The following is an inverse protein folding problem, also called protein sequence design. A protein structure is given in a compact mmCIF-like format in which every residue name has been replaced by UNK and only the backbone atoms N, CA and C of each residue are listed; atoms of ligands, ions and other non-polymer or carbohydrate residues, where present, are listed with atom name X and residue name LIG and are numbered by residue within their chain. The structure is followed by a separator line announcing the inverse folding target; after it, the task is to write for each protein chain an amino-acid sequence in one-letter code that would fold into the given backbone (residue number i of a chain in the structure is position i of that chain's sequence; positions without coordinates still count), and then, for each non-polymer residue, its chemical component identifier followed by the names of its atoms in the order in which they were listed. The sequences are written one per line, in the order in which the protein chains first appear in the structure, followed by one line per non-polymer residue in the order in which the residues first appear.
data_IF_881187717506
#
_entry.id   IF_881187717506
#
_cell.length_a   1.000
_cell.length_b   1.000
_cell.length_c   1.000
_cell.angle_alpha   90.00
_cell.angle_beta   90.00
_cell.angle_gamma   90.00
#
_symmetry.space_group_name_H-M   'P 1'
#
loop_
_entity.id
_entity.type
_entity.pdbx_description
1 polymer ?
2 non-polymer ?
3 non-polymer ?
4 water ?
#
# COMPACT_ATOMS: atom_id res chain seq x y z
N UNK A 21 6.31 -27.88 9.01
CA UNK A 21 6.76 -28.01 7.62
C UNK A 21 7.90 -27.02 7.28
N UNK A 22 8.61 -27.30 6.19
CA UNK A 22 9.72 -26.45 5.76
C UNK A 22 9.76 -26.37 4.24
N UNK A 23 10.39 -25.32 3.73
CA UNK A 23 10.50 -25.13 2.28
C UNK A 23 11.92 -24.76 1.88
N UNK A 24 12.27 -25.05 0.63
CA UNK A 24 13.59 -24.77 0.12
C UNK A 24 13.55 -23.71 -0.98
N UNK A 25 14.43 -22.71 -0.88
CA UNK A 25 14.48 -21.64 -1.86
C UNK A 25 15.95 -21.45 -2.17
N UNK A 26 16.31 -21.64 -3.44
CA UNK A 26 17.69 -21.52 -3.93
C UNK A 26 18.69 -22.30 -3.05
N UNK A 27 18.33 -23.55 -2.73
CA UNK A 27 19.15 -24.44 -1.91
C UNK A 27 19.24 -24.07 -0.43
N UNK A 28 18.44 -23.11 0.03
CA UNK A 28 18.40 -22.69 1.43
C UNK A 28 17.09 -23.13 2.05
N UNK A 29 17.16 -23.70 3.24
CA UNK A 29 16.02 -24.29 3.97
C UNK A 29 15.45 -23.30 4.98
N UNK A 30 14.11 -23.19 4.98
CA UNK A 30 13.40 -22.29 5.86
C UNK A 30 12.32 -23.05 6.57
N UNK A 31 12.20 -22.88 7.88
CA UNK A 31 11.14 -23.58 8.58
C UNK A 31 9.99 -22.64 8.78
N UNK A 32 8.78 -23.14 8.54
CA UNK A 32 7.57 -22.33 8.66
C UNK A 32 7.15 -22.17 10.09
N UNK A 33 7.00 -20.91 10.54
CA UNK A 33 6.51 -20.63 11.87
C UNK A 33 5.00 -20.56 11.83
N UNK A 34 4.44 -19.81 10.87
CA UNK A 34 2.99 -19.65 10.69
C UNK A 34 2.65 -18.95 9.37
N UNK A 35 1.38 -19.03 8.97
CA UNK A 35 0.90 -18.32 7.79
C UNK A 35 0.44 -16.94 8.25
N UNK A 36 0.89 -15.89 7.57
CA UNK A 36 0.58 -14.47 7.84
C UNK A 36 -0.65 -14.05 7.04
N UNK A 37 -0.68 -14.44 5.78
CA UNK A 37 -1.73 -14.01 4.88
C UNK A 37 -1.95 -14.90 3.70
N UNK A 38 -3.00 -14.58 2.93
CA UNK A 38 -3.44 -15.29 1.73
C UNK A 38 -4.28 -14.37 0.85
N UNK A 39 -4.43 -14.77 -0.39
CA UNK A 39 -5.19 -14.00 -1.37
C UNK A 39 -4.99 -14.62 -2.74
N UNK A 40 -6.08 -15.18 -3.24
CA UNK A 40 -6.08 -15.85 -4.54
C UNK A 40 -5.27 -17.13 -4.47
N UNK A 41 -4.25 -17.21 -5.32
CA UNK A 41 -3.37 -18.37 -5.38
C UNK A 41 -2.04 -18.13 -4.61
N UNK A 42 -2.00 -17.12 -3.71
CA UNK A 42 -0.80 -16.85 -2.93
C UNK A 42 -1.01 -16.92 -1.40
N UNK A 43 0.08 -17.27 -0.69
CA UNK A 43 0.13 -17.38 0.78
C UNK A 43 1.45 -16.77 1.22
N UNK A 44 1.47 -16.13 2.40
CA UNK A 44 2.69 -15.57 2.98
C UNK A 44 2.90 -16.26 4.32
N UNK A 45 4.13 -16.69 4.55
CA UNK A 45 4.48 -17.41 5.76
C UNK A 45 5.63 -16.75 6.50
N UNK A 46 5.56 -16.80 7.82
CA UNK A 46 6.62 -16.27 8.66
C UNK A 46 7.55 -17.46 8.74
N UNK A 47 8.81 -17.25 8.42
CA UNK A 47 9.78 -18.35 8.42
C UNK A 47 11.12 -18.01 9.04
N UNK A 48 11.88 -19.06 9.33
CA UNK A 48 13.20 -18.92 9.92
C UNK A 48 14.23 -19.67 9.10
N UNK A 49 15.37 -19.05 8.86
CA UNK A 49 16.43 -19.71 8.13
C UNK A 49 17.22 -20.55 9.13
N UNK A 50 18.31 -21.17 8.68
CA UNK A 50 19.11 -22.02 9.55
C UNK A 50 19.71 -21.29 10.74
N UNK A 51 20.10 -20.04 10.53
CA UNK A 51 20.72 -19.22 11.59
C UNK A 51 19.65 -18.59 12.52
N UNK A 52 18.39 -19.05 12.36
CA UNK A 52 17.20 -18.61 13.11
C UNK A 52 16.84 -17.14 12.83
N UNK A 53 17.12 -16.65 11.61
CA UNK A 53 16.75 -15.29 11.19
C UNK A 53 15.38 -15.34 10.58
N UNK A 54 14.55 -14.37 10.94
CA UNK A 54 13.18 -14.34 10.46
C UNK A 54 13.01 -13.70 9.09
N UNK A 55 12.15 -14.33 8.28
CA UNK A 55 11.86 -13.88 6.94
C UNK A 55 10.40 -14.17 6.63
N UNK A 56 9.90 -13.56 5.59
CA UNK A 56 8.55 -13.78 5.15
C UNK A 56 8.70 -14.35 3.76
N UNK A 57 8.08 -15.49 3.52
CA UNK A 57 8.16 -16.10 2.20
C UNK A 57 6.80 -16.07 1.56
N UNK A 58 6.75 -15.54 0.36
CA UNK A 58 5.50 -15.47 -0.37
C UNK A 58 5.51 -16.60 -1.36
N UNK A 59 4.49 -17.44 -1.28
CA UNK A 59 4.35 -18.59 -2.14
C UNK A 59 3.18 -18.33 -3.07
N UNK A 60 3.41 -18.44 -4.36
CA UNK A 60 2.37 -18.26 -5.39
C UNK A 60 2.24 -19.58 -6.11
N UNK A 61 1.01 -20.15 -6.16
CA UNK A 61 0.75 -21.41 -6.86
C UNK A 61 0.39 -21.03 -8.30
N UNK A 62 1.26 -21.39 -9.26
CA UNK A 62 1.06 -21.04 -10.67
C UNK A 62 0.35 -22.11 -11.49
N UNK A 63 -0.07 -23.22 -10.85
CA UNK A 63 -0.73 -24.36 -11.52
C UNK A 63 -1.98 -23.97 -12.33
N UNK A 64 -2.82 -23.07 -11.81
CA UNK A 64 -4.03 -22.65 -12.52
C UNK A 64 -3.92 -21.20 -13.03
N UNK A 65 -2.68 -20.72 -13.28
CA UNK A 65 -2.43 -19.35 -13.73
C UNK A 65 -2.43 -19.15 -15.24
N UNK A 66 -3.24 -18.18 -15.68
CA UNK A 66 -3.39 -17.70 -17.06
C UNK A 66 -2.16 -16.86 -17.41
N UNK A 67 -1.89 -16.62 -18.72
CA UNK A 67 -0.76 -15.81 -19.20
C UNK A 67 -0.78 -14.40 -18.57
N UNK A 68 -1.98 -13.78 -18.47
CA UNK A 68 -2.17 -12.47 -17.86
C UNK A 68 -1.71 -12.47 -16.40
N UNK A 69 -2.12 -13.48 -15.60
CA UNK A 69 -1.73 -13.64 -14.20
C UNK A 69 -0.23 -13.87 -14.07
N UNK A 70 0.34 -14.69 -14.95
CA UNK A 70 1.77 -15.01 -14.95
C UNK A 70 2.60 -13.75 -15.15
N UNK A 71 2.26 -12.97 -16.16
CA UNK A 71 2.96 -11.76 -16.51
C UNK A 71 2.89 -10.69 -15.42
N UNK A 72 1.77 -10.65 -14.69
CA UNK A 72 1.54 -9.71 -13.60
C UNK A 72 2.51 -10.02 -12.45
N UNK A 73 2.72 -11.32 -12.12
CA UNK A 73 3.64 -11.76 -11.09
C UNK A 73 5.10 -11.55 -11.48
N UNK A 74 5.43 -11.75 -12.77
CA UNK A 74 6.77 -11.54 -13.33
C UNK A 74 7.12 -10.05 -13.26
N UNK A 75 6.13 -9.21 -13.58
CA UNK A 75 6.30 -7.76 -13.60
C UNK A 75 6.47 -7.20 -12.20
N UNK A 76 5.74 -7.75 -11.19
CA UNK A 76 5.81 -7.38 -9.79
C UNK A 76 7.20 -7.77 -9.24
N UNK A 77 7.69 -8.99 -9.53
CA UNK A 77 9.02 -9.45 -9.09
C UNK A 77 10.10 -8.56 -9.71
N UNK A 78 10.01 -8.27 -11.01
CA UNK A 78 10.99 -7.44 -11.73
C UNK A 78 11.12 -6.07 -11.06
N UNK A 79 9.98 -5.41 -10.79
CA UNK A 79 9.98 -4.08 -10.16
C UNK A 79 10.50 -4.11 -8.74
N UNK A 80 10.16 -5.14 -7.97
CA UNK A 80 10.67 -5.25 -6.61
C UNK A 80 12.18 -5.36 -6.65
N UNK A 81 12.71 -6.17 -7.57
CA UNK A 81 14.14 -6.33 -7.69
C UNK A 81 14.85 -5.04 -8.11
N UNK A 82 14.26 -4.37 -9.08
CA UNK A 82 14.81 -3.13 -9.61
C UNK A 82 14.83 -2.01 -8.59
N UNK A 83 13.77 -1.91 -7.80
CA UNK A 83 13.63 -0.84 -6.82
C UNK A 83 14.42 -1.01 -5.53
N UNK A 84 15.00 -2.19 -5.28
CA UNK A 84 15.78 -2.50 -4.07
C UNK A 84 16.87 -1.46 -3.78
N UNK A 85 17.63 -1.11 -4.82
CA UNK A 85 18.74 -0.18 -4.72
C UNK A 85 18.31 1.30 -4.67
N UNK A 86 17.08 1.56 -5.06
CA UNK A 86 16.55 2.93 -5.09
C UNK A 86 15.97 3.50 -3.79
N UNK A 87 15.33 2.68 -2.98
CA UNK A 87 14.76 3.19 -1.73
C UNK A 87 14.69 2.07 -0.73
N UNK A 88 14.90 2.38 0.56
CA UNK A 88 14.73 1.39 1.63
C UNK A 88 13.28 1.42 2.15
N UNK A 89 12.44 2.19 1.50
CA UNK A 89 11.03 2.29 1.87
C UNK A 89 10.21 1.26 1.09
N UNK A 90 10.92 0.45 0.31
CA UNK A 90 10.34 -0.62 -0.47
C UNK A 90 10.76 -1.88 0.25
N UNK A 91 9.83 -2.81 0.43
CA UNK A 91 10.12 -4.03 1.18
C UNK A 91 11.28 -4.79 0.54
N UNK A 92 12.17 -5.30 1.38
CA UNK A 92 13.33 -6.03 0.87
C UNK A 92 12.91 -7.40 0.28
N UNK A 93 13.46 -7.73 -0.89
CA UNK A 93 13.29 -9.02 -1.53
C UNK A 93 14.71 -9.58 -1.54
N UNK A 94 14.99 -10.63 -0.79
CA UNK A 94 16.36 -11.15 -0.70
C UNK A 94 16.66 -12.18 -1.76
N UNK A 95 15.69 -13.04 -2.07
CA UNK A 95 15.86 -14.14 -2.99
C UNK A 95 14.50 -14.59 -3.48
N UNK A 96 14.49 -15.39 -4.53
CA UNK A 96 13.28 -15.93 -5.12
C UNK A 96 13.63 -17.11 -5.99
N UNK A 97 12.65 -17.99 -6.14
CA UNK A 97 12.71 -19.16 -6.98
C UNK A 97 11.40 -19.18 -7.78
N UNK A 98 11.52 -19.24 -9.10
CA UNK A 98 10.38 -19.22 -10.03
C UNK A 98 10.47 -20.41 -10.96
N UNK A 99 9.42 -21.24 -10.99
CA UNK A 99 9.32 -22.37 -11.93
C UNK A 99 7.97 -22.18 -12.65
N UNK A 100 7.58 -23.15 -13.47
CA UNK A 100 6.27 -23.15 -14.14
C UNK A 100 5.14 -23.41 -13.16
N UNK A 101 5.43 -24.09 -12.04
CA UNK A 101 4.42 -24.48 -11.04
C UNK A 101 4.29 -23.49 -9.86
N UNK A 102 5.36 -22.80 -9.50
CA UNK A 102 5.30 -21.93 -8.35
C UNK A 102 6.34 -20.82 -8.30
N UNK A 103 6.09 -19.86 -7.42
CA UNK A 103 6.99 -18.76 -7.16
C UNK A 103 7.23 -18.68 -5.65
N UNK A 104 8.48 -18.57 -5.25
CA UNK A 104 8.81 -18.42 -3.84
C UNK A 104 9.57 -17.12 -3.73
N UNK A 105 9.14 -16.22 -2.86
CA UNK A 105 9.87 -14.96 -2.69
C UNK A 105 10.23 -14.81 -1.23
N UNK A 106 11.52 -14.69 -0.95
CA UNK A 106 12.01 -14.52 0.39
C UNK A 106 12.15 -13.02 0.61
N UNK A 107 11.40 -12.51 1.58
CA UNK A 107 11.36 -11.09 1.89
C UNK A 107 11.49 -10.84 3.38
N UNK A 108 11.81 -9.59 3.73
CA UNK A 108 11.93 -9.23 5.14
C UNK A 108 10.55 -9.38 5.76
N UNK A 109 10.51 -9.76 7.03
CA UNK A 109 9.25 -9.97 7.73
C UNK A 109 8.90 -8.72 8.52
N UNK A 110 7.70 -8.21 8.31
CA UNK A 110 7.26 -7.03 9.06
C UNK A 110 6.55 -7.41 10.33
N UNK A 111 6.27 -6.44 11.21
CA UNK A 111 5.55 -6.72 12.44
C UNK A 111 4.08 -6.86 12.16
N UNK A 112 3.53 -5.98 11.28
CA UNK A 112 2.10 -5.88 10.99
C UNK A 112 1.87 -4.99 9.77
N UNK A 113 0.73 -5.15 9.09
CA UNK A 113 0.41 -4.23 7.99
C UNK A 113 -0.30 -3.01 8.60
N UNK A 114 -0.27 -1.89 7.88
CA UNK A 114 -0.85 -0.65 8.39
C UNK A 114 -2.36 -0.74 8.60
N UNK A 115 -3.09 -1.51 7.76
CA UNK A 115 -4.54 -1.59 7.97
C UNK A 115 -4.91 -2.26 9.29
N UNK A 116 -4.24 -3.37 9.62
CA UNK A 116 -4.46 -4.11 10.87
C UNK A 116 -4.07 -3.26 12.05
N UNK A 117 -3.03 -2.44 11.89
CA UNK A 117 -2.57 -1.56 12.95
C UNK A 117 -3.55 -0.40 13.20
N UNK A 118 -4.10 0.20 12.12
CA UNK A 118 -5.08 1.30 12.24
C UNK A 118 -6.39 0.81 12.82
N UNK A 119 -6.76 -0.46 12.56
CA UNK A 119 -7.97 -1.08 13.12
C UNK A 119 -7.85 -1.27 14.64
N UNK A 120 -6.64 -1.58 15.15
CA UNK A 120 -6.33 -1.81 16.57
C UNK A 120 -6.25 -0.50 17.36
N UNK A 121 -5.43 0.46 16.90
CA UNK A 121 -5.17 1.76 17.55
C UNK A 121 -6.42 2.59 17.81
N UNK A 122 -6.50 3.20 19.01
CA UNK A 122 -7.60 4.08 19.42
C UNK A 122 -7.29 5.51 19.02
N UNK A 123 -5.99 5.86 19.05
CA UNK A 123 -5.44 7.17 18.68
C UNK A 123 -4.00 6.99 18.22
N UNK A 124 -3.59 7.79 17.24
CA UNK A 124 -2.21 7.76 16.72
C UNK A 124 -1.44 8.98 17.21
N UNK A 125 -0.16 8.77 17.53
CA UNK A 125 0.71 9.82 17.97
C UNK A 125 0.99 10.75 16.79
N UNK A 126 1.04 12.05 17.02
CA UNK A 126 1.28 13.00 15.92
C UNK A 126 2.63 12.77 15.24
N UNK A 127 3.65 12.46 16.02
CA UNK A 127 4.98 12.21 15.47
C UNK A 127 5.00 10.95 14.61
N UNK A 128 4.32 9.92 15.08
CA UNK A 128 4.21 8.64 14.39
C UNK A 128 3.46 8.82 13.08
N UNK A 129 2.37 9.60 13.09
CA UNK A 129 1.56 9.89 11.91
C UNK A 129 2.43 10.61 10.86
N UNK A 130 3.25 11.57 11.32
CA UNK A 130 4.16 12.34 10.45
C UNK A 130 5.27 11.45 9.85
N UNK A 131 5.88 10.59 10.67
CA UNK A 131 6.96 9.69 10.25
C UNK A 131 6.42 8.64 9.25
N UNK A 132 5.26 8.06 9.52
CA UNK A 132 4.66 7.11 8.60
C UNK A 132 4.34 7.78 7.27
N UNK A 133 3.82 9.00 7.33
CA UNK A 133 3.47 9.76 6.14
C UNK A 133 4.69 10.02 5.29
N UNK A 134 5.80 10.35 5.92
CA UNK A 134 7.02 10.61 5.19
C UNK A 134 7.47 9.34 4.46
N UNK A 135 7.35 8.21 5.14
CA UNK A 135 7.73 6.93 4.56
C UNK A 135 6.87 6.60 3.35
N UNK A 136 5.58 6.85 3.45
CA UNK A 136 4.66 6.57 2.37
C UNK A 136 4.99 7.40 1.14
N UNK A 137 5.28 8.68 1.35
CA UNK A 137 5.61 9.57 0.25
C UNK A 137 6.89 9.15 -0.45
N UNK A 138 7.89 8.78 0.35
CA UNK A 138 9.15 8.36 -0.22
C UNK A 138 9.00 7.09 -1.04
N UNK A 139 8.23 6.13 -0.51
CA UNK A 139 8.01 4.89 -1.21
C UNK A 139 7.24 5.07 -2.51
N UNK A 140 6.18 5.86 -2.46
CA UNK A 140 5.36 6.09 -3.63
C UNK A 140 6.09 6.94 -4.64
N UNK A 141 6.91 7.87 -4.15
CA UNK A 141 7.67 8.71 -5.04
C UNK A 141 8.66 7.87 -5.83
N UNK A 142 9.27 6.89 -5.18
CA UNK A 142 10.23 6.02 -5.84
C UNK A 142 9.61 5.23 -6.99
N UNK A 143 8.43 4.67 -6.78
CA UNK A 143 7.77 3.93 -7.84
C UNK A 143 7.38 4.85 -8.99
N UNK A 144 6.96 6.07 -8.66
CA UNK A 144 6.55 7.04 -9.67
C UNK A 144 7.70 7.39 -10.59
N UNK A 145 8.89 7.46 -10.01
CA UNK A 145 10.12 7.79 -10.74
C UNK A 145 10.39 6.78 -11.82
N UNK A 146 9.99 5.54 -11.57
CA UNK A 146 10.20 4.45 -12.52
C UNK A 146 9.03 4.23 -13.47
N UNK A 147 8.07 5.16 -13.46
CA UNK A 147 6.91 5.10 -14.33
C UNK A 147 5.72 4.28 -13.86
N UNK A 148 5.77 3.85 -12.61
CA UNK A 148 4.70 3.05 -12.03
C UNK A 148 3.69 3.97 -11.33
N UNK A 149 2.41 3.76 -11.57
CA UNK A 149 1.34 4.40 -10.81
C UNK A 149 0.66 3.20 -10.12
N UNK A 150 0.61 3.19 -8.79
CA UNK A 150 0.03 2.08 -8.05
C UNK A 150 -1.44 1.92 -8.40
N UNK A 151 -2.22 3.00 -8.25
CA UNK A 151 -3.65 3.15 -8.55
C UNK A 151 -4.57 2.38 -7.63
N UNK A 152 -4.04 1.64 -6.63
CA UNK A 152 -4.92 0.89 -5.72
C UNK A 152 -4.43 1.03 -4.28
N UNK A 153 -3.76 2.15 -3.95
CA UNK A 153 -3.23 2.33 -2.61
C UNK A 153 -4.27 2.33 -1.55
N UNK A 154 -3.92 1.71 -0.45
CA UNK A 154 -4.75 1.53 0.72
C UNK A 154 -3.79 1.15 1.85
N UNK A 155 -4.17 1.30 3.14
CA UNK A 155 -3.22 0.96 4.23
C UNK A 155 -2.62 -0.45 4.17
N UNK A 156 -3.37 -1.44 3.67
CA UNK A 156 -2.90 -2.84 3.58
C UNK A 156 -1.67 -3.03 2.64
N UNK A 157 -1.38 -2.03 1.78
CA UNK A 157 -0.22 -2.07 0.87
C UNK A 157 1.04 -1.66 1.62
N UNK A 158 0.90 -1.25 2.89
CA UNK A 158 1.99 -0.78 3.72
C UNK A 158 2.26 -1.69 4.89
N UNK A 159 3.53 -1.95 5.12
CA UNK A 159 4.00 -2.81 6.19
C UNK A 159 4.78 -2.04 7.24
N UNK A 160 4.54 -2.30 8.52
CA UNK A 160 5.33 -1.68 9.57
C UNK A 160 6.48 -2.63 9.87
N UNK A 161 7.72 -2.18 9.64
CA UNK A 161 8.93 -2.99 9.89
C UNK A 161 9.81 -2.15 10.82
N UNK A 162 9.88 -2.55 12.10
CA UNK A 162 10.64 -1.88 13.17
C UNK A 162 10.61 -0.33 13.04
N UNK A 163 9.43 0.24 13.30
CA UNK A 163 9.20 1.67 13.30
C UNK A 163 9.01 2.38 11.96
N UNK A 164 9.33 1.73 10.81
CA UNK A 164 9.14 2.43 9.55
C UNK A 164 8.15 1.70 8.63
N UNK A 165 7.43 2.47 7.81
CA UNK A 165 6.46 1.93 6.86
C UNK A 165 7.17 1.62 5.56
N UNK A 166 6.83 0.48 4.98
CA UNK A 166 7.37 0.08 3.67
C UNK A 166 6.25 -0.37 2.75
N UNK A 167 6.37 0.00 1.49
CA UNK A 167 5.45 -0.42 0.45
C UNK A 167 5.74 -1.91 0.11
N UNK A 168 4.69 -2.71 0.20
CA UNK A 168 4.77 -4.14 -0.08
C UNK A 168 4.59 -4.52 -1.55
N UNK A 169 3.75 -3.78 -2.26
CA UNK A 169 3.45 -4.15 -3.64
C UNK A 169 3.16 -2.93 -4.51
N UNK A 170 3.12 -3.14 -5.83
CA UNK A 170 2.98 -2.04 -6.79
C UNK A 170 1.65 -1.98 -7.49
N UNK A 171 0.69 -2.73 -7.00
CA UNK A 171 -0.65 -2.76 -7.56
C UNK A 171 -0.73 -3.46 -8.91
N UNK A 172 0.39 -4.05 -9.31
CA UNK A 172 0.51 -4.86 -10.52
C UNK A 172 -0.19 -6.24 -10.46
N UNK A 173 -0.07 -6.92 -9.31
CA UNK A 173 -0.63 -8.26 -9.10
C UNK A 173 -1.68 -8.36 -7.94
N UNK A 174 -2.00 -9.61 -7.49
CA UNK A 174 -3.00 -9.91 -6.46
C UNK A 174 -2.65 -9.43 -5.05
N UNK A 175 -3.55 -8.65 -4.45
CA UNK A 175 -3.42 -8.16 -3.08
C UNK A 175 -3.77 -9.26 -2.07
N UNK A 176 -3.32 -9.13 -0.82
CA UNK A 176 -3.58 -10.15 0.21
C UNK A 176 -4.17 -9.61 1.51
N UNK A 177 -4.82 -10.52 2.26
CA UNK A 177 -5.44 -10.18 3.55
C UNK A 177 -4.91 -11.09 4.65
N UNK A 178 -4.80 -10.57 5.87
CA UNK A 178 -4.27 -11.37 6.99
C UNK A 178 -5.09 -12.61 7.34
N UNK A 179 -4.45 -13.59 8.02
CA UNK A 179 -5.09 -14.83 8.45
C UNK A 179 -4.87 -15.10 9.95
N UNK A 185 -12.51 -14.58 7.34
CA UNK A 185 -11.90 -14.03 6.12
C UNK A 185 -12.86 -14.04 4.94
N UNK A 186 -12.99 -12.88 4.28
CA UNK A 186 -13.89 -12.68 3.14
C UNK A 186 -13.10 -12.38 1.87
N UNK A 187 -13.14 -13.31 0.90
CA UNK A 187 -12.48 -13.19 -0.40
C UNK A 187 -13.18 -12.14 -1.29
N UNK A 188 -14.42 -11.75 -0.95
CA UNK A 188 -15.22 -10.75 -1.66
C UNK A 188 -14.87 -9.32 -1.25
N UNK A 189 -14.24 -9.17 -0.07
CA UNK A 189 -13.87 -7.88 0.51
C UNK A 189 -13.00 -7.06 -0.41
N UNK A 190 -13.37 -5.79 -0.50
CA UNK A 190 -12.71 -4.74 -1.25
C UNK A 190 -13.03 -3.44 -0.55
N UNK A 191 -12.60 -2.31 -1.12
CA UNK A 191 -12.88 -0.99 -0.59
C UNK A 191 -12.71 0.02 -1.72
N UNK A 192 -13.68 0.93 -1.86
CA UNK A 192 -13.60 2.00 -2.87
C UNK A 192 -13.39 3.33 -2.13
N UNK A 193 -13.15 3.22 -0.82
CA UNK A 193 -12.95 4.36 0.06
C UNK A 193 -11.74 5.22 -0.29
N UNK A 194 -10.76 4.64 -1.01
CA UNK A 194 -9.49 5.33 -1.41
C UNK A 194 -9.43 5.65 -2.91
N UNK A 195 -10.49 5.29 -3.64
CA UNK A 195 -10.54 5.47 -5.10
C UNK A 195 -10.63 6.93 -5.55
N UNK A 196 -9.73 7.39 -6.45
CA UNK A 196 -9.76 8.79 -6.87
C UNK A 196 -10.90 9.13 -7.85
N UNK A 197 -11.38 10.39 -7.86
CA UNK A 197 -12.48 10.75 -8.76
C UNK A 197 -12.24 10.48 -10.25
N UNK A 198 -11.03 10.78 -10.75
CA UNK A 198 -10.69 10.60 -12.18
C UNK A 198 -10.80 9.15 -12.66
N UNK A 199 -10.55 8.17 -11.76
CA UNK A 199 -10.65 6.75 -12.10
C UNK A 199 -12.11 6.35 -12.38
N UNK A 200 -13.07 6.99 -11.67
CA UNK A 200 -14.50 6.76 -11.78
C UNK A 200 -15.07 7.52 -12.98
N UNK A 201 -14.64 8.78 -13.18
CA UNK A 201 -15.05 9.64 -14.29
C UNK A 201 -14.67 9.01 -15.64
N UNK A 202 -13.48 8.37 -15.72
CA UNK A 202 -12.97 7.71 -16.92
C UNK A 202 -13.62 6.32 -17.15
N UNK A 203 -14.98 6.27 -17.16
CA UNK A 203 -15.79 5.06 -17.35
C UNK A 203 -17.12 5.39 -18.03
N UNK A 214 -6.46 7.85 -21.00
CA UNK A 214 -6.24 7.41 -19.63
C UNK A 214 -6.10 8.60 -18.66
N UNK A 215 -7.00 8.65 -17.65
CA UNK A 215 -7.05 9.69 -16.61
C UNK A 215 -6.15 9.38 -15.38
N UNK A 216 -5.61 8.14 -15.30
CA UNK A 216 -4.73 7.71 -14.22
C UNK A 216 -3.33 8.35 -14.38
N UNK A 217 -2.85 8.96 -13.30
CA UNK A 217 -1.56 9.62 -13.29
C UNK A 217 -0.97 9.50 -11.89
N UNK A 218 0.28 9.94 -11.63
CA UNK A 218 0.79 9.91 -10.24
C UNK A 218 -0.14 10.61 -9.26
N UNK A 219 -0.91 11.62 -9.75
CA UNK A 219 -1.88 12.38 -8.93
C UNK A 219 -2.95 11.49 -8.33
N UNK A 220 -3.32 10.41 -9.03
CA UNK A 220 -4.29 9.45 -8.51
C UNK A 220 -3.77 8.82 -7.21
N UNK A 221 -2.44 8.56 -7.09
CA UNK A 221 -1.87 7.98 -5.85
C UNK A 221 -1.86 9.01 -4.75
N UNK A 222 -1.74 10.32 -5.10
CA UNK A 222 -1.80 11.41 -4.12
C UNK A 222 -3.14 11.38 -3.39
N UNK A 223 -4.25 11.24 -4.13
CA UNK A 223 -5.60 11.20 -3.56
C UNK A 223 -5.68 10.03 -2.57
N UNK A 224 -5.29 8.82 -3.01
CA UNK A 224 -5.31 7.64 -2.12
C UNK A 224 -4.46 7.83 -0.91
N UNK A 225 -3.28 8.42 -1.03
CA UNK A 225 -2.44 8.68 0.14
C UNK A 225 -3.16 9.67 1.06
N UNK A 226 -3.77 10.68 0.45
CA UNK A 226 -4.55 11.71 1.14
C UNK A 226 -5.64 11.09 2.01
N UNK A 227 -6.35 10.08 1.46
CA UNK A 227 -7.40 9.32 2.18
C UNK A 227 -6.83 8.54 3.37
N UNK A 228 -5.63 7.98 3.23
CA UNK A 228 -4.97 7.22 4.31
C UNK A 228 -4.62 8.21 5.42
N UNK A 229 -4.01 9.37 5.06
CA UNK A 229 -3.66 10.39 6.04
C UNK A 229 -4.91 10.96 6.69
N UNK A 230 -6.01 11.12 5.90
CA UNK A 230 -7.28 11.60 6.44
C UNK A 230 -7.79 10.61 7.49
N UNK A 231 -7.70 9.32 7.19
CA UNK A 231 -8.06 8.21 8.11
C UNK A 231 -7.15 8.31 9.36
N UNK A 232 -5.84 8.49 9.20
CA UNK A 232 -4.92 8.62 10.35
C UNK A 232 -5.14 9.90 11.16
N UNK A 233 -5.89 10.89 10.62
CA UNK A 233 -6.15 12.17 11.32
C UNK A 233 -7.55 12.24 11.96
N UNK A 234 -8.60 11.84 11.21
CA UNK A 234 -10.00 11.94 11.66
C UNK A 234 -10.63 10.62 12.09
N UNK A 235 -9.90 9.51 11.92
CA UNK A 235 -10.35 8.18 12.29
C UNK A 235 -11.40 7.57 11.37
N UNK A 236 -11.62 8.22 10.20
CA UNK A 236 -12.53 7.79 9.15
C UNK A 236 -12.01 8.22 7.79
N UNK A 237 -12.39 7.52 6.70
CA UNK A 237 -12.00 7.95 5.36
C UNK A 237 -12.98 9.05 4.93
N UNK A 238 -12.63 9.91 3.94
CA UNK A 238 -13.54 11.02 3.60
C UNK A 238 -15.00 10.67 3.25
N UNK A 239 -15.26 9.47 2.68
CA UNK A 239 -16.61 9.08 2.23
C UNK A 239 -17.20 7.85 2.93
N UNK A 240 -16.59 7.40 4.02
CA UNK A 240 -17.01 6.19 4.69
C UNK A 240 -18.47 6.18 5.15
N UNK A 241 -18.96 7.30 5.64
CA UNK A 241 -20.35 7.48 6.10
C UNK A 241 -21.42 7.14 5.03
N UNK A 242 -21.02 6.99 3.75
CA UNK A 242 -21.94 6.64 2.68
C UNK A 242 -21.97 5.10 2.55
N UNK A 243 -23.12 4.47 2.89
CA UNK A 243 -23.32 3.03 2.86
C UNK A 243 -23.36 2.48 1.44
N UNK A 244 -24.39 2.88 0.66
CA UNK A 244 -24.58 2.48 -0.74
C UNK A 244 -23.31 2.82 -1.55
N UNK A 245 -22.71 1.79 -2.16
CA UNK A 245 -21.46 1.93 -2.95
C UNK A 245 -21.62 2.83 -4.15
N UNK A 246 -22.79 2.80 -4.82
CA UNK A 246 -23.12 3.64 -5.98
C UNK A 246 -23.13 5.12 -5.57
N UNK A 247 -23.84 5.42 -4.45
CA UNK A 247 -23.93 6.76 -3.88
C UNK A 247 -22.53 7.24 -3.46
N UNK A 248 -21.72 6.33 -2.89
CA UNK A 248 -20.33 6.64 -2.47
C UNK A 248 -19.49 7.05 -3.67
N UNK A 249 -19.58 6.31 -4.77
CA UNK A 249 -18.85 6.62 -6.01
C UNK A 249 -19.35 7.97 -6.57
N UNK A 250 -20.67 8.23 -6.46
CA UNK A 250 -21.28 9.48 -6.89
C UNK A 250 -20.78 10.67 -6.06
N UNK A 251 -20.63 10.49 -4.73
CA UNK A 251 -20.13 11.54 -3.86
C UNK A 251 -18.64 11.87 -4.14
N UNK A 252 -17.82 10.83 -4.44
CA UNK A 252 -16.39 11.00 -4.74
C UNK A 252 -16.17 11.92 -5.96
N UNK A 253 -17.00 11.78 -6.99
CA UNK A 253 -16.88 12.60 -8.21
C UNK A 253 -17.71 13.90 -8.17
N UNK A 254 -18.64 14.05 -7.21
CA UNK A 254 -19.51 15.23 -7.12
C UNK A 254 -18.78 16.46 -6.58
N UNK A 255 -18.64 17.55 -7.38
CA UNK A 255 -17.96 18.75 -6.86
C UNK A 255 -18.76 19.47 -5.76
N UNK A 256 -20.10 19.24 -5.74
CA UNK A 256 -21.03 19.79 -4.75
C UNK A 256 -20.92 19.09 -3.39
N UNK A 257 -20.34 17.88 -3.35
CA UNK A 257 -20.17 17.17 -2.10
C UNK A 257 -18.87 17.67 -1.48
N UNK A 258 -19.00 18.61 -0.54
CA UNK A 258 -17.85 19.20 0.14
C UNK A 258 -17.31 18.23 1.19
N UNK A 259 -16.02 17.85 1.09
CA UNK A 259 -15.36 17.00 2.09
C UNK A 259 -15.15 17.88 3.33
N UNK A 260 -15.44 17.34 4.52
CA UNK A 260 -15.28 18.07 5.77
C UNK A 260 -13.86 17.94 6.31
N UNK A 261 -13.25 19.06 6.68
CA UNK A 261 -11.93 19.10 7.27
C UNK A 261 -12.06 19.84 8.61
N UNK A 262 -12.52 19.14 9.69
CA UNK A 262 -12.63 19.80 11.01
C UNK A 262 -11.28 20.34 11.48
N UNK A 263 -11.31 21.47 12.22
CA UNK A 263 -10.13 22.14 12.79
C UNK A 263 -9.36 21.21 13.72
N UNK A 264 -8.03 21.25 13.63
CA UNK A 264 -7.09 20.43 14.42
C UNK A 264 -5.87 21.27 14.82
N UNK A 265 -5.08 20.89 15.87
CA UNK A 265 -3.91 21.72 16.26
C UNK A 265 -2.81 21.87 15.20
N UNK A 266 -2.62 20.85 14.36
CA UNK A 266 -1.60 20.90 13.29
C UNK A 266 -2.22 21.52 12.05
N UNK A 267 -2.03 22.82 11.87
CA UNK A 267 -2.58 23.54 10.74
C UNK A 267 -1.98 23.03 9.43
N UNK A 268 -0.70 22.70 9.46
CA UNK A 268 -0.02 22.19 8.28
C UNK A 268 -0.64 20.87 7.82
N UNK A 269 -1.02 20.01 8.75
CA UNK A 269 -1.62 18.73 8.41
C UNK A 269 -2.94 18.95 7.69
N UNK A 270 -3.74 19.87 8.21
CA UNK A 270 -5.02 20.24 7.62
C UNK A 270 -4.82 20.72 6.18
N UNK A 271 -3.76 21.55 5.92
CA UNK A 271 -3.45 22.03 4.56
C UNK A 271 -3.09 20.88 3.62
N UNK A 272 -2.27 19.90 4.10
CA UNK A 272 -1.85 18.71 3.35
C UNK A 272 -3.10 17.96 2.86
N UNK A 273 -4.02 17.69 3.79
CA UNK A 273 -5.26 16.97 3.52
C UNK A 273 -6.07 17.61 2.44
N UNK A 274 -6.28 18.93 2.55
CA UNK A 274 -7.03 19.70 1.57
C UNK A 274 -6.34 19.73 0.20
N UNK A 275 -4.99 19.70 0.18
CA UNK A 275 -4.24 19.72 -1.09
C UNK A 275 -4.27 18.38 -1.80
N UNK A 276 -4.33 17.29 -1.03
CA UNK A 276 -4.36 15.90 -1.54
C UNK A 276 -5.73 15.56 -2.07
N UNK A 277 -6.79 16.12 -1.43
CA UNK A 277 -8.18 15.76 -1.73
C UNK A 277 -8.92 16.74 -2.64
N UNK A 278 -8.21 17.41 -3.53
CA UNK A 278 -8.78 18.25 -4.57
C UNK A 278 -9.21 17.29 -5.71
N UNK A 279 -10.48 17.36 -6.13
CA UNK A 279 -11.06 16.49 -7.16
C UNK A 279 -10.37 16.63 -8.53
N UNK A 280 -9.98 17.86 -8.92
CA UNK A 280 -9.27 18.14 -10.17
C UNK A 280 -7.82 17.70 -9.99
N UNK A 281 -7.35 16.67 -10.73
CA UNK A 281 -5.97 16.20 -10.52
C UNK A 281 -4.89 17.20 -10.90
N UNK A 282 -5.22 18.15 -11.81
CA UNK A 282 -4.30 19.20 -12.21
C UNK A 282 -4.07 20.16 -11.06
N UNK A 283 -5.11 20.41 -10.24
CA UNK A 283 -5.03 21.31 -9.08
C UNK A 283 -4.46 20.60 -7.83
N UNK A 284 -4.67 19.27 -7.72
CA UNK A 284 -4.18 18.42 -6.63
C UNK A 284 -2.65 18.51 -6.55
N UNK A 285 -2.13 18.57 -5.33
CA UNK A 285 -0.68 18.65 -5.08
C UNK A 285 0.06 17.39 -5.59
N UNK A 286 1.33 17.55 -5.91
CA UNK A 286 2.17 16.45 -6.39
C UNK A 286 3.03 15.93 -5.24
N UNK A 287 3.55 14.71 -5.38
CA UNK A 287 4.39 14.15 -4.33
C UNK A 287 5.67 14.95 -4.10
N UNK A 288 6.31 15.43 -5.16
CA UNK A 288 7.54 16.21 -4.98
C UNK A 288 7.24 17.46 -4.15
N UNK A 289 6.09 18.09 -4.41
CA UNK A 289 5.68 19.27 -3.65
C UNK A 289 5.31 18.87 -2.23
N UNK A 290 4.67 17.70 -2.06
CA UNK A 290 4.36 17.18 -0.72
C UNK A 290 5.63 16.91 0.10
N UNK A 291 6.74 16.56 -0.55
CA UNK A 291 7.98 16.33 0.18
C UNK A 291 8.66 17.62 0.63
N UNK A 292 8.29 18.77 0.04
CA UNK A 292 8.84 20.08 0.43
C UNK A 292 7.88 20.84 1.34
N UNK A 293 6.81 20.16 1.76
CA UNK A 293 5.76 20.76 2.60
C UNK A 293 6.21 20.91 4.08
N UNK A 294 5.80 22.03 4.76
CA UNK A 294 6.13 22.19 6.20
C UNK A 294 5.73 20.97 7.05
N UNK A 295 4.60 20.34 6.73
CA UNK A 295 4.16 19.16 7.50
C UNK A 295 5.19 18.02 7.57
N UNK A 296 5.92 17.76 6.48
CA UNK A 296 6.93 16.70 6.42
C UNK A 296 8.31 17.19 6.86
N UNK A 297 8.61 18.46 6.59
CA UNK A 297 9.94 19.01 6.85
C UNK A 297 10.12 19.68 8.20
N UNK A 298 9.02 20.08 8.85
CA UNK A 298 9.10 20.80 10.12
C UNK A 298 8.42 20.04 11.25
N UNK A 299 9.05 20.08 12.45
CA UNK A 299 8.61 19.49 13.72
C UNK A 299 7.31 20.14 14.20
X LIG B 1 4.61 -9.68 1.91
X LIG B 1 5.54 -9.65 2.89
X LIG B 1 5.16 -9.54 4.25
X LIG B 1 3.78 -9.49 4.58
X LIG B 1 2.83 -9.53 3.51
X LIG B 1 3.42 -9.37 5.93
X LIG B 1 4.44 -9.32 6.89
X LIG B 1 6.08 -9.47 5.31
X LIG B 1 2.91 -9.28 8.85
X LIG B 1 1.80 -8.58 8.38
X LIG B 1 1.37 -9.41 3.80
X LIG B 1 0.47 -9.47 10.16
X LIG B 1 0.59 -8.67 9.04
X LIG B 1 -1.88 -9.05 10.40
X LIG B 1 -0.68 -9.62 10.90
X LIG B 1 1.56 -10.19 10.63
X LIG B 1 2.77 -10.10 9.97
X LIG B 1 3.90 -10.76 10.34
X LIG B 1 3.97 -11.29 11.67
X LIG B 1 4.15 -9.22 8.24
X LIG B 1 5.75 -9.37 6.58
X LIG B 1 3.26 -9.63 2.21
X LIG B 1 0.45 -10.39 4.19
X LIG B 1 -0.75 -9.88 4.40
X LIG B 1 -0.61 -8.56 4.16
X LIG B 1 -1.75 -7.67 4.31
X LIG B 1 0.65 -8.25 3.80
X LIG C 1 18.59 -14.72 1.97
X LIG C 1 18.83 -15.45 3.23
X LIG C 1 19.89 -13.52 1.88
X LIG C 1 19.12 -15.79 0.68
X LIG D 1 4.11 -24.01 1.02
X LIG D 1 5.01 -24.70 0.08
X LIG D 1 2.46 -24.42 0.53
X LIG D 1 4.18 -25.00 2.49
#
# INVERSE_FOLDING_TARGET
MHHHHHHSSGVDLGTENLYFQSMSVKGRIYSILKQIGSGGSSKVFQVLNEKKQIYAIKYVNLEEADNQTLDSYRNEIAYLNKLQQHSDKIIRLYDYEITDQYIYMVMECGNIDLNSWLKKKKSIDPWERKSYWKNMLEAVHTIHQHGIVHSDLKPANFLIVDGMLKLIDFGIANQMQPDTTSVVKDSQVGTVNYMPPEAIKDMSSSRENGKSKSKISPKSDVWSLGCILYYMTYGKTPFQQIINQISKLHAIIDPNHEIEFPDIPEKDLQDVLKCCLKRDPKQRISIPELLAHPYVQIQTHPVNQMAKGTTEE
5OQ C1 C2 C3 C4 C5 C10 C11 C12 C13 C14 C6 C16 C15 C20 O1 C17 C18 O C19 N3 N2 C C8 N1 N C9 C7
DMS S O C1 C2
DMS S O C1 C2
#
